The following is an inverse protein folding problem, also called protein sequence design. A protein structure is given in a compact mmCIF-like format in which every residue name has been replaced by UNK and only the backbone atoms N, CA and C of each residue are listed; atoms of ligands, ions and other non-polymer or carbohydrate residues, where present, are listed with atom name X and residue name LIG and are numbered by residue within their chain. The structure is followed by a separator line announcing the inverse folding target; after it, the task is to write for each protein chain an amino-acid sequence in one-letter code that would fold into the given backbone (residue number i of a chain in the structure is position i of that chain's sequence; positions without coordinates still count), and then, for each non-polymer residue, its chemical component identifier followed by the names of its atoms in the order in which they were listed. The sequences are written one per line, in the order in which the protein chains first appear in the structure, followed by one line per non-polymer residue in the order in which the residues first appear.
data_IF_170156213754
#
_entry.id   IF_170156213754
#
_cell.length_a   1.000
_cell.length_b   1.000
_cell.length_c   1.000
_cell.angle_alpha   90.00
_cell.angle_beta   90.00
_cell.angle_gamma   90.00
#
_symmetry.space_group_name_H-M   'P 1'
#
loop_
_entity.id
_entity.type
_entity.pdbx_description
1 polymer ?
#
# COMPACT_ATOMS: atom_id res chain seq x y z
N UNK A 1 -3.94 0.89 11.72
CA UNK A 1 -5.30 1.64 10.32
C UNK A 1 -4.29 2.74 9.84
N UNK A 2 -4.46 2.84 8.87
CA UNK A 2 -3.45 3.40 8.08
C UNK A 2 -3.78 4.68 7.56
N UNK A 3 -3.16 5.67 7.75
CA UNK A 3 -3.12 7.33 7.17
C UNK A 3 -1.99 7.74 6.93
N UNK A 4 -2.29 8.81 5.73
CA UNK A 4 -1.36 9.92 5.34
C UNK A 4 -1.90 10.52 4.64
N UNK A 5 -0.96 12.02 4.43
CA UNK A 5 -1.38 12.85 3.41
C UNK A 5 -0.42 13.46 2.70
N UNK A 6 -0.86 13.50 1.53
CA UNK A 6 0.33 13.70 0.19
C UNK A 6 -0.63 14.31 -0.93
N UNK A 7 0.04 15.72 -1.29
CA UNK A 7 0.22 16.48 -2.02
C UNK A 7 -1.61 17.10 -1.31
N UNK A 8 -1.58 17.42 -0.30
CA UNK A 8 -3.06 17.69 0.56
C UNK A 8 -4.06 16.95 0.34
N UNK A 9 -3.85 15.66 -0.56
CA UNK A 9 -4.70 14.41 -0.50
C UNK A 9 -4.45 13.71 0.76
N UNK A 10 -5.56 12.93 1.38
CA UNK A 10 -5.71 12.41 2.29
C UNK A 10 -6.12 10.56 1.56
N UNK A 11 -5.70 9.86 2.01
CA UNK A 11 -5.34 8.31 2.15
C UNK A 11 -5.44 7.38 3.32
N UNK A 12 -6.69 6.61 3.80
CA UNK A 12 -7.05 6.72 4.98
C UNK A 12 -7.76 5.17 4.48
N UNK A 13 -7.13 4.62 4.85
CA UNK A 13 -7.52 2.73 4.66
C UNK A 13 -9.25 2.57 5.73
N UNK A 14 -9.18 3.24 6.34
CA UNK A 14 -10.72 3.24 7.05
C UNK A 14 -11.98 3.64 6.75
N UNK A 15 -11.75 4.34 5.89
CA UNK A 15 -12.46 5.29 4.84
C UNK A 15 -12.79 5.20 3.23
N UNK A 16 -11.66 4.22 2.55
CA UNK A 16 -11.70 4.15 1.59
C UNK A 16 -11.98 2.83 1.26
N UNK A 17 -12.15 2.07 0.44
CA UNK A 17 -13.15 1.38 -0.32
C UNK A 17 -11.80 0.17 -0.67
N UNK A 18 -11.43 -1.12 -0.38
CA UNK A 18 -10.97 -2.39 -0.54
C UNK A 18 -11.67 -2.74 -2.07
N UNK A 19 -10.65 -2.37 -3.20
CA UNK A 19 -10.80 -2.99 -4.31
C UNK A 19 -10.22 -4.30 -4.70
N UNK A 20 -8.86 -4.78 -4.37
CA UNK A 20 -8.42 -5.70 -4.14
C UNK A 20 -7.48 -6.15 -3.49
N UNK A 21 -6.79 -7.38 -3.42
CA UNK A 21 -5.31 -7.56 -2.73
C UNK A 21 -4.69 -8.71 -3.39
N UNK A 22 -3.16 -8.43 -3.34
CA UNK A 22 -2.42 -9.42 -3.82
C UNK A 22 -1.39 -9.80 -2.33
N UNK A 23 -1.04 -10.95 -2.80
CA UNK A 23 -0.01 -11.27 -2.42
C UNK A 23 0.93 -12.89 -2.77
N UNK A 24 2.14 -13.15 -2.62
CA UNK A 24 3.04 -13.24 -3.56
C UNK A 24 3.27 -14.75 -3.24
N UNK A 25 2.44 -15.27 -1.93
CA UNK A 25 2.94 -16.61 -1.56
C UNK A 25 3.78 -16.89 -0.46
N UNK A 26 4.90 -16.23 -0.35
CA UNK A 26 5.51 -15.89 1.06
C UNK A 26 4.98 -15.74 2.61
N UNK A 27 5.52 -16.41 3.34
CA UNK A 27 5.72 -16.27 4.24
C UNK A 27 5.55 -14.93 5.08
N UNK A 28 4.87 -13.94 6.12
CA UNK A 28 5.75 -12.49 6.67
C UNK A 28 6.75 -12.67 6.91
N UNK A 29 7.97 -13.26 7.45
CA UNK A 29 8.95 -13.66 8.01
C UNK A 29 9.88 -13.86 6.94
N UNK A 30 9.31 -14.07 5.27
CA UNK A 30 10.17 -13.99 4.41
C UNK A 30 11.07 -12.86 4.00
N UNK A 31 12.14 -12.54 3.50
CA UNK A 31 12.71 -11.94 3.06
C UNK A 31 12.22 -10.92 1.64
N UNK A 32 11.22 -12.22 1.12
CA UNK A 32 10.57 -11.73 -0.18
C UNK A 32 9.47 -11.76 -0.23
N UNK A 33 8.31 -11.80 1.34
CA UNK A 33 7.03 -11.41 1.10
C UNK A 33 7.04 -10.11 0.71
N UNK A 34 5.60 -10.07 0.16
CA UNK A 34 4.76 -8.91 -0.62
C UNK A 34 4.03 -8.92 -0.66
N UNK A 35 2.69 -8.36 0.17
CA UNK A 35 1.52 -7.74 -0.07
C UNK A 35 1.06 -6.54 -0.55
N UNK A 36 -0.11 -6.49 -0.83
CA UNK A 36 -0.04 -5.38 -1.40
C UNK A 36 -2.22 -5.23 -1.19
N UNK A 37 -2.42 -4.29 -1.07
CA UNK A 37 -3.80 -4.24 -1.45
C UNK A 37 -4.52 -2.60 -1.65
N UNK A 38 -5.21 -2.67 -2.70
CA UNK A 38 -5.31 -1.56 -3.63
C UNK A 38 -6.93 -0.97 -2.65
N UNK A 39 -6.67 0.13 -2.88
CA UNK A 39 -7.61 0.96 -1.68
C UNK A 39 -8.09 2.31 -2.88
N UNK A 40 -9.85 2.52 -3.05
CA UNK A 40 -10.11 3.75 -3.88
C UNK A 40 -11.06 5.02 -2.60
N UNK A 41 -9.96 5.84 -2.59
CA UNK A 41 -10.86 6.74 -1.69
C UNK A 41 -12.28 7.33 -2.47
N UNK A 42 -13.41 7.68 -1.37
CA UNK A 42 -14.61 8.48 -1.94
C UNK A 42 -14.35 9.60 -2.66
N UNK A 43 -13.48 9.97 -3.23
CA UNK A 43 -12.76 11.00 -4.23
C UNK A 43 -12.74 10.39 -5.38
N UNK A 44 -12.45 8.92 -6.20
CA UNK A 44 -11.96 8.29 -6.54
C UNK A 44 -10.49 8.29 -7.17
N UNK A 45 -9.92 8.77 -5.50
CA UNK A 45 -8.33 8.42 -6.08
C UNK A 45 -8.06 7.40 -5.54
N UNK A 46 -7.35 6.79 -6.04
CA UNK A 46 -6.22 5.07 -6.08
C UNK A 46 -5.20 5.14 -5.25
N UNK A 47 -5.07 3.94 -4.05
CA UNK A 47 -3.35 3.79 -3.31
C UNK A 47 -3.19 2.35 -3.12
N UNK A 48 -2.37 2.27 -3.19
CA UNK A 48 -1.99 0.99 -2.83
C UNK A 48 -1.13 1.23 -1.20
N UNK A 49 -1.58 0.16 -0.41
CA UNK A 49 -0.95 -0.78 1.14
C UNK A 49 0.03 -1.73 0.99
N UNK A 50 1.23 -1.33 0.66
CA UNK A 50 2.11 -2.33 0.39
C UNK A 50 2.92 -2.93 2.05
N UNK A 51 3.14 -4.01 1.95
CA UNK A 51 3.74 -4.82 3.09
C UNK A 51 4.52 -5.65 2.78
N UNK A 52 5.96 -5.46 3.14
CA UNK A 52 7.12 -6.33 2.40
C UNK A 52 8.30 -6.66 3.28
N UNK A 53 8.79 -7.42 2.94
CA UNK A 53 9.98 -8.04 3.64
C UNK A 53 11.32 -7.50 2.65
N UNK A 54 12.35 -7.48 3.55
CA UNK A 54 13.55 -6.46 2.86
C UNK A 54 14.46 -6.70 1.90
N UNK A 55 14.02 -7.91 1.07
CA UNK A 55 14.59 -8.19 -0.54
C UNK A 55 13.79 -7.74 -1.59
N UNK A 56 12.46 -7.26 -1.29
CA UNK A 56 11.73 -6.59 -2.34
C UNK A 56 12.40 -5.20 -2.94
N UNK A 57 11.64 -5.04 -3.89
CA UNK A 57 10.95 -3.63 -4.55
C UNK A 57 11.33 -2.87 -4.00
N UNK A 58 10.54 -2.86 -2.86
CA UNK A 58 9.52 -1.52 -1.80
C UNK A 58 11.05 -1.63 -0.24
N UNK A 59 11.74 -2.27 -0.56
CA UNK A 59 12.82 -2.12 0.30
C UNK A 59 13.80 -0.92 0.37
N UNK A 60 13.55 -0.33 -0.46
CA UNK A 60 14.43 1.09 -0.69
C UNK A 60 13.83 1.88 -0.36
N UNK A 61 12.68 1.85 -0.50
CA UNK A 61 11.03 3.25 0.11
C UNK A 61 11.03 2.64 1.20
N UNK A 62 11.48 2.42 2.17
CA UNK A 62 11.17 2.40 3.55
C UNK A 62 11.76 3.56 4.49
N UNK A 63 10.56 4.35 4.14
CA UNK A 63 10.37 6.03 5.06
C UNK A 63 9.31 6.08 6.06
N UNK A 64 8.06 5.23 5.46
CA UNK A 64 7.26 4.74 6.16
C UNK A 64 6.50 3.55 5.52
N UNK A 65 5.66 2.46 6.54
CA UNK A 65 5.54 1.72 5.98
C UNK A 65 3.83 0.99 4.94
N UNK A 66 3.96 2.86 4.72
CA UNK A 66 2.59 2.28 3.97
C UNK A 66 3.36 3.34 2.61
N UNK A 67 3.19 2.29 1.41
CA UNK A 67 3.36 2.90 -0.02
C UNK A 67 2.43 3.30 -0.67
N UNK A 68 1.94 4.76 -0.23
CA UNK A 68 0.67 4.91 -1.70
C UNK A 68 1.39 5.41 -2.58
N UNK A 69 1.28 4.91 -3.51
CA UNK A 69 1.10 5.01 -5.05
C UNK A 69 -0.09 5.33 -5.65
N UNK A 70 0.32 6.71 -5.87
CA UNK A 70 -0.77 7.16 -6.82
C UNK A 70 -0.87 6.30 -8.15
N UNK A 71 -1.99 5.22 -8.77
CA UNK A 71 -2.07 5.16 -10.25
C UNK A 71 -2.60 5.83 -10.73
N UNK A 72 -2.01 6.36 -11.32
CA UNK A 72 -2.60 7.13 -12.69
C UNK A 72 -3.33 6.39 -13.88
N UNK A 73 -4.43 6.83 -14.41
CA UNK A 73 -5.07 5.66 -15.37
C UNK A 73 -4.45 5.95 -17.06
#
# INVERSE_FOLDING_TARGET
MAKKVIDRKVYDTDTAELIHEYWNGYGNQDFKFLSEDLYQTKKGNFFLLGSDGAMTCYAAYRLDNILFKKQVP
#
